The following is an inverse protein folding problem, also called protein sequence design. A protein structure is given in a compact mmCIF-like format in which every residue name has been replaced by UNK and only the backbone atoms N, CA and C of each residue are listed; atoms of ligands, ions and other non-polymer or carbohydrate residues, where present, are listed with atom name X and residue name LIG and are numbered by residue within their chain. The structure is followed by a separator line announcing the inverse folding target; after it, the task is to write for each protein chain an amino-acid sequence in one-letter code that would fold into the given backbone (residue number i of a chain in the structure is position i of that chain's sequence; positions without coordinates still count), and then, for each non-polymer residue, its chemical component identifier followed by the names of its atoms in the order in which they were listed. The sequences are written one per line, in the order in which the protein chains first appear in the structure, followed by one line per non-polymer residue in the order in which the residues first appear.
data_IF_467757763115
#
_entry.id   IF_467757763115
#
_cell.length_a   1.000
_cell.length_b   1.000
_cell.length_c   1.000
_cell.angle_alpha   90.00
_cell.angle_beta   90.00
_cell.angle_gamma   90.00
#
_symmetry.space_group_name_H-M   'P 1'
#
loop_
_entity.id
_entity.type
_entity.pdbx_description
1 polymer ?
#
# COMPACT_ATOMS: atom_id res chain seq x y z
N UNK A 1 13.11 6.55 11.16
CA UNK A 1 13.54 6.70 9.95
C UNK A 1 12.71 7.79 9.31
N UNK A 2 12.83 8.04 8.06
CA UNK A 2 12.45 9.58 7.01
C UNK A 2 10.98 9.16 6.82
N UNK A 3 10.23 9.90 7.03
CA UNK A 3 8.65 9.23 6.34
C UNK A 3 8.59 9.56 5.12
N UNK A 4 7.97 9.25 3.92
CA UNK A 4 7.75 9.07 2.54
C UNK A 4 5.64 9.00 2.77
N UNK A 5 5.10 9.96 1.93
CA UNK A 5 3.67 10.33 1.76
C UNK A 5 3.64 9.47 0.82
N UNK A 6 2.79 8.68 0.28
CA UNK A 6 2.27 7.89 -0.91
C UNK A 6 0.89 8.65 -1.23
N UNK A 7 0.81 9.16 -2.54
CA UNK A 7 -0.90 9.35 -3.08
C UNK A 7 -1.14 7.83 -3.32
N UNK A 8 -2.50 7.66 -2.89
CA UNK A 8 -3.51 6.06 -3.52
C UNK A 8 -4.34 7.13 -4.23
N UNK A 9 -4.56 6.08 -5.23
CA UNK A 9 -5.87 6.46 -6.10
C UNK A 9 -6.71 5.01 -6.38
N UNK A 10 -8.07 4.98 -6.80
CA UNK A 10 -8.85 4.45 -6.91
C UNK A 10 -9.46 4.46 -8.41
N UNK A 11 -8.22 3.17 -9.57
CA UNK A 11 -8.92 3.11 -10.80
C UNK A 11 -10.09 2.54 -11.11
N UNK A 12 -10.91 3.18 -11.18
CA UNK A 12 -12.62 1.83 -12.12
C UNK A 12 -12.64 1.94 -13.40
N UNK A 13 -11.91 0.88 -13.75
CA UNK A 13 -11.89 0.32 -15.00
C UNK A 13 -13.32 -0.72 -15.47
N UNK A 14 -14.81 0.34 -15.55
CA UNK A 14 -15.80 0.27 -15.90
C UNK A 14 -16.01 -0.48 -17.20
N UNK A 15 -15.31 -0.18 -18.15
CA UNK A 15 -15.43 -0.80 -19.68
C UNK A 15 -14.78 -1.90 -19.95
N UNK A 16 -13.99 -2.14 -19.34
CA UNK A 16 -13.44 -3.91 -19.21
C UNK A 16 -14.19 -4.69 -18.96
N UNK A 17 -13.90 -6.16 -19.38
CA UNK A 17 -14.76 -7.23 -19.21
C UNK A 17 -13.62 -8.41 -18.51
N UNK A 18 -13.42 -8.87 -17.65
CA UNK A 18 -14.19 -8.03 -16.65
C UNK A 18 -13.96 -6.51 -15.87
N UNK A 19 -14.54 -5.68 -15.15
CA UNK A 19 -14.66 -5.03 -14.34
C UNK A 19 -13.52 -5.02 -13.65
N UNK A 20 -12.52 -4.27 -13.77
CA UNK A 20 -11.46 -4.08 -12.77
C UNK A 20 -11.80 -2.91 -12.15
N UNK A 21 -11.75 -3.10 -10.50
CA UNK A 21 -11.10 -1.69 -9.60
C UNK A 21 -9.93 -2.49 -8.89
N UNK A 22 -9.06 -1.06 -8.59
CA UNK A 22 -7.73 -1.43 -7.96
C UNK A 22 -7.42 -0.16 -7.81
N UNK A 23 -6.48 -0.48 -6.56
CA UNK A 23 -5.68 0.71 -6.26
C UNK A 23 -4.05 0.83 -6.11
N UNK A 24 -3.94 2.29 -6.87
CA UNK A 24 -2.50 2.49 -7.19
C UNK A 24 -1.74 3.41 -6.02
N UNK A 25 -0.54 3.09 -6.06
CA UNK A 25 0.26 3.88 -5.55
C UNK A 25 1.46 4.97 -6.46
N UNK A 26 0.87 6.11 -5.94
CA UNK A 26 1.82 7.18 -7.20
C UNK A 26 3.17 7.21 -6.48
N UNK A 27 3.92 7.54 -7.45
CA UNK A 27 5.50 8.07 -7.11
C UNK A 27 6.29 7.00 -6.43
N UNK A 28 5.83 5.53 -6.36
CA UNK A 28 6.25 4.00 -6.02
C UNK A 28 5.78 3.27 -7.06
N UNK A 29 6.54 3.20 -8.35
CA UNK A 29 6.67 1.94 -9.36
C UNK A 29 6.87 0.56 -8.66
N UNK A 30 7.83 0.35 -7.26
CA UNK A 30 7.22 -0.72 -6.91
C UNK A 30 6.65 -2.05 -6.22
N UNK A 31 6.03 -0.77 -6.12
CA UNK A 31 4.61 -1.19 -5.04
C UNK A 31 3.77 -1.73 -5.93
N UNK A 32 3.22 -3.19 -6.08
CA UNK A 32 2.18 -3.53 -6.90
C UNK A 32 0.67 -3.06 -6.64
N UNK A 33 0.33 -3.04 -7.58
CA UNK A 33 -1.56 -2.79 -7.54
C UNK A 33 -2.33 -3.73 -6.86
N UNK A 34 -3.08 -3.55 -6.11
CA UNK A 34 -4.14 -3.87 -5.30
C UNK A 34 -5.51 -4.22 -6.16
N UNK A 35 -6.32 -5.37 -6.15
CA UNK A 35 -7.20 -5.45 -7.52
C UNK A 35 -8.54 -5.75 -6.27
N UNK A 36 -9.34 -4.77 -5.91
CA UNK A 36 -10.52 -4.56 -5.41
C UNK A 36 -11.32 -5.62 -5.70
N UNK A 37 -11.45 -5.83 -7.07
CA UNK A 37 -12.93 -6.73 -7.36
C UNK A 37 -12.49 -8.10 -8.18
N UNK A 38 -11.18 -8.59 -7.65
CA UNK A 38 -10.65 -9.92 -7.51
C UNK A 38 -10.97 -10.57 -6.26
N UNK A 39 -11.52 -12.03 -5.99
CA UNK A 39 -12.04 -12.57 -5.26
C UNK A 39 -10.32 -13.01 -4.17
N UNK A 40 -9.28 -13.13 -5.20
CA UNK A 40 -8.46 -13.93 -4.38
C UNK A 40 -7.58 -13.08 -4.09
N UNK A 41 -6.53 -12.84 -2.78
CA UNK A 41 -6.03 -11.76 -1.49
C UNK A 41 -4.70 -11.85 -1.89
N UNK A 42 -4.12 -12.47 -2.98
CA UNK A 42 -2.42 -13.06 -3.48
C UNK A 42 -2.15 -11.94 -3.33
N UNK A 43 -2.49 -10.67 -4.00
CA UNK A 43 -2.15 -9.02 -4.34
C UNK A 43 -1.75 -8.58 -3.06
N UNK A 44 -2.42 -8.99 -2.32
CA UNK A 44 -2.48 -7.81 -1.04
C UNK A 44 -1.51 -8.63 -0.27
N UNK A 45 -0.89 -9.58 -0.32
CA UNK A 45 0.05 -10.07 0.67
C UNK A 45 1.66 -9.72 -0.31
N UNK A 46 1.29 -10.10 -1.36
CA UNK A 46 2.79 -9.26 -2.82
C UNK A 46 3.13 -7.90 -2.36
N UNK A 47 1.76 -7.82 -2.11
CA UNK A 47 1.91 -6.09 -1.67
C UNK A 47 2.61 -5.57 -0.61
N UNK A 48 2.23 -6.40 0.90
CA UNK A 48 2.93 -6.30 1.68
C UNK A 48 4.43 -6.71 2.30
N UNK A 49 4.98 -7.39 1.49
CA UNK A 49 5.72 -8.19 1.34
C UNK A 49 6.66 -6.65 0.66
N UNK A 50 6.15 -6.35 -0.66
CA UNK A 50 6.73 -5.12 -1.52
C UNK A 50 7.02 -4.23 -0.24
N UNK A 51 6.26 -3.73 0.30
CA UNK A 51 6.54 -2.52 1.30
C UNK A 51 7.21 -2.85 2.39
N UNK A 52 7.63 -4.68 2.89
CA UNK A 52 8.51 -4.62 4.01
C UNK A 52 10.22 -4.54 3.01
N UNK A 53 10.39 -5.02 1.40
CA UNK A 53 11.41 -4.79 1.27
C UNK A 53 11.78 -3.55 0.59
N UNK A 54 10.80 -2.54 0.73
CA UNK A 54 10.69 -1.18 -0.06
C UNK A 54 11.68 -0.23 1.78
N UNK A 55 10.90 -0.38 2.47
CA UNK A 55 11.42 0.11 4.09
C UNK A 55 12.79 -0.12 3.54
N UNK A 56 12.87 -1.58 4.01
CA UNK A 56 14.35 -2.44 4.43
C UNK A 56 15.19 -2.01 3.07
N UNK A 57 14.97 -1.30 1.98
CA UNK A 57 16.23 -1.34 1.08
C UNK A 57 16.72 0.42 1.03
N UNK A 58 15.54 1.25 1.35
CA UNK A 58 15.43 2.58 1.39
C UNK A 58 15.69 3.10 2.59
N UNK A 59 15.34 2.64 3.85
CA UNK A 59 15.36 3.22 5.10
C UNK A 59 14.60 4.10 4.94
N UNK A 60 13.32 3.92 4.37
CA UNK A 60 12.21 5.23 4.90
C UNK A 60 10.79 4.81 4.80
N UNK A 61 10.56 5.10 6.31
CA UNK A 61 8.45 4.63 6.19
C UNK A 61 7.73 5.01 5.06
N UNK A 62 6.65 4.24 5.09
CA UNK A 62 5.59 4.25 3.74
C UNK A 62 4.37 5.22 4.85
N UNK A 63 3.72 6.28 4.25
CA UNK A 63 2.17 6.19 4.72
C UNK A 63 1.45 6.65 3.36
N UNK A 64 0.40 6.06 3.59
CA UNK A 64 -0.16 6.08 2.41
C UNK A 64 -1.43 6.99 2.26
N UNK A 65 -2.30 7.42 1.60
CA UNK A 65 -3.01 8.65 1.67
C UNK A 65 -4.00 8.80 0.42
N UNK A 66 -5.43 8.57 0.96
CA UNK A 66 -6.10 8.27 -0.56
C UNK A 66 -6.44 9.35 -1.09
N UNK A 67 -6.81 9.54 -2.11
CA UNK A 67 -6.71 10.26 -3.17
C UNK A 67 -7.88 10.17 -3.68
N UNK A 68 -8.92 10.47 -3.27
CA UNK A 68 -10.53 9.96 -4.01
C UNK A 68 -11.42 10.49 -3.40
N UNK A 69 -12.22 11.53 -3.59
CA UNK A 69 -13.36 11.95 -3.73
C UNK A 69 -14.53 11.44 -3.80
N UNK A 70 -14.73 10.57 -4.62
CA UNK A 70 -15.81 9.60 -4.70
C UNK A 70 -16.14 8.80 -2.96
N UNK A 71 -17.61 8.72 -3.16
CA UNK A 71 -18.62 8.75 -2.20
C UNK A 71 -19.07 7.16 -2.34
N UNK A 72 -18.57 6.42 -3.02
CA UNK A 72 -19.11 4.97 -3.13
C UNK A 72 -18.20 3.74 -2.24
N UNK A 73 -18.93 2.86 -2.39
CA UNK A 73 -18.24 1.62 -1.25
C UNK A 73 -17.11 0.91 -1.45
N UNK A 74 -16.51 1.20 -2.69
CA UNK A 74 -14.94 1.14 -3.25
C UNK A 74 -14.05 1.75 -2.65
N UNK A 75 -14.48 3.58 -2.11
CA UNK A 75 -14.14 4.21 -1.74
C UNK A 75 -13.33 3.86 0.00
N UNK A 76 -15.01 3.44 0.93
CA UNK A 76 -14.95 3.31 2.03
C UNK A 76 -13.82 1.69 2.26
N UNK A 77 -13.99 1.09 1.18
CA UNK A 77 -13.01 -0.28 1.48
C UNK A 77 -11.75 0.42 1.32
N UNK A 78 -11.48 1.14 0.19
CA UNK A 78 -9.68 1.44 0.31
C UNK A 78 -9.65 2.63 1.44
N UNK A 79 -10.80 3.20 2.01
CA UNK A 79 -10.28 3.61 3.42
C UNK A 79 -9.60 3.13 4.57
N UNK A 80 -10.09 2.26 4.50
CA UNK A 80 -10.08 0.68 5.72
C UNK A 80 -9.17 -0.17 4.91
N UNK A 81 -9.02 -0.50 4.23
CA UNK A 81 -7.34 -0.58 3.42
C UNK A 81 -6.02 -0.04 3.81
N UNK A 82 -5.89 1.44 3.25
CA UNK A 82 -5.12 2.07 3.79
C UNK A 82 -4.95 2.68 5.14
N UNK A 83 -5.78 3.00 5.98
CA UNK A 83 -6.04 2.58 7.48
C UNK A 83 -5.46 1.91 8.21
N UNK A 84 -5.34 0.73 7.39
CA UNK A 84 -5.19 -0.73 8.01
C UNK A 84 -3.19 -0.68 8.21
N UNK A 85 -3.14 -0.46 6.65
CA UNK A 85 -1.61 -0.49 6.09
C UNK A 85 -0.89 0.42 6.94
N UNK A 86 -0.88 1.57 7.29
CA UNK A 86 -0.57 2.60 7.92
C UNK A 86 -0.52 2.36 9.64
N UNK A 87 -1.70 2.26 10.13
CA UNK A 87 -1.29 1.43 11.04
C UNK A 87 -0.24 0.02 11.71
N UNK A 88 -0.22 -0.84 10.66
CA UNK A 88 0.66 -2.12 10.45
C UNK A 88 2.12 -1.60 10.37
N UNK A 89 2.31 -0.62 9.17
CA UNK A 89 3.68 0.02 8.70
C UNK A 89 3.95 0.72 10.25
N UNK A 90 3.58 1.72 10.89
CA UNK A 90 3.25 2.48 12.51
C UNK A 90 3.80 1.40 13.45
N UNK A 91 3.35 0.55 13.29
CA UNK A 91 3.31 -0.43 14.28
C UNK A 91 4.69 -1.27 14.60
N UNK A 92 5.22 -0.99 13.21
CA UNK A 92 6.16 -2.18 12.81
C UNK A 92 7.52 -1.32 12.35
N UNK A 93 7.96 -0.02 12.96
CA UNK A 93 8.62 0.79 12.98
C UNK A 93 10.04 0.51 13.53
N UNK A 94 9.75 0.42 14.95
CA UNK A 94 10.88 -0.73 16.13
C UNK A 94 11.66 -1.70 15.34
N UNK A 95 10.84 -2.54 15.08
CA UNK A 95 10.97 -3.83 14.07
C UNK A 95 12.16 -3.76 12.94
N UNK A 96 11.45 -2.68 11.89
CA UNK A 96 12.38 -2.26 11.13
C UNK A 96 13.65 -1.34 11.22
N UNK A 97 13.71 -0.69 12.16
CA UNK A 97 14.95 0.15 12.73
C UNK A 97 15.57 -1.45 13.28
N UNK A 98 15.77 -1.89 14.13
CA UNK A 98 16.43 -3.00 14.53
C UNK A 98 16.46 -4.10 13.25
N UNK A 99 16.02 -4.58 12.35
CA UNK A 99 16.41 -5.20 11.14
C UNK A 99 17.52 -3.95 10.39
N UNK A 100 17.41 -2.83 10.35
CA UNK A 100 18.36 -2.28 9.33
C UNK A 100 19.27 -2.48 10.09
N UNK A 101 19.70 -1.91 11.92
CA UNK A 101 20.96 -2.39 12.40
C UNK A 101 21.96 -3.57 12.04
N UNK A 102 20.94 -4.23 11.86
CA UNK A 102 21.47 -5.99 12.11
C UNK A 102 22.11 -6.23 10.49
N UNK A 103 21.60 -5.64 9.97
CA UNK A 103 21.98 -5.58 8.15
C UNK A 103 23.22 -4.80 8.06
N UNK A 104 23.51 -3.61 8.83
CA UNK A 104 25.00 -2.91 9.14
C UNK A 104 25.87 -3.55 9.52
N UNK A 105 25.76 -4.50 10.71
CA UNK A 105 26.91 -5.78 11.25
C UNK A 105 28.18 -6.35 10.50
#
# INVERSE_FOLDING_TARGET
MELLTIKTIINRNTTADPKEISLSFEQCSELPRIILSETETTDLQAFFNAIFDYILTYEKLLQFQLSDTTKDLFNEVAEDIIMQLNSEISQSEQNFEEFIQLKKK
#
